data_IF_968845358487
#
_entry.id   IF_968845358487
#
_cell.length_a   1.000
_cell.length_b   1.000
_cell.length_c   1.000
_cell.angle_alpha   90.00
_cell.angle_beta   90.00
_cell.angle_gamma   90.00
#
_symmetry.space_group_name_H-M   'P 1'
#
loop_
_entity.id
_entity.type
_entity.pdbx_description
1 polymer ?
#
# COMPACT_ATOMS: atom_id res chain seq x y z
N UNK A 1 -7.51 2.39 -15.02
CA UNK A 1 -6.23 2.45 -14.56
C UNK A 1 -5.83 3.90 -15.28
N UNK A 2 -5.55 4.49 -14.16
CA UNK A 2 -4.67 5.78 -15.57
C UNK A 2 -3.47 5.47 -15.42
N UNK A 3 -2.52 5.28 -16.23
CA UNK A 3 -1.26 4.71 -16.62
C UNK A 3 -0.78 6.35 -16.33
N UNK A 4 -0.24 6.24 -15.08
CA UNK A 4 1.04 7.18 -14.46
C UNK A 4 1.80 6.64 -14.92
N UNK A 5 2.44 7.57 -15.99
CA UNK A 5 3.59 7.54 -16.80
C UNK A 5 4.95 7.09 -15.46
N UNK A 6 5.39 6.32 -15.68
CA UNK A 6 6.53 5.93 -14.48
C UNK A 6 7.63 6.69 -15.27
N UNK A 7 8.16 7.67 -14.55
CA UNK A 7 9.48 8.12 -14.94
C UNK A 7 10.35 7.10 -14.46
N UNK A 8 11.05 6.10 -15.64
CA UNK A 8 12.32 5.20 -14.55
C UNK A 8 13.60 5.86 -14.96
N UNK A 9 13.76 7.31 -15.66
CA UNK A 9 14.88 7.86 -14.99
C UNK A 9 15.25 8.84 -13.72
N UNK A 10 14.19 8.93 -13.22
CA UNK A 10 14.55 10.17 -11.91
C UNK A 10 15.02 9.43 -11.06
N UNK A 11 15.83 10.43 -10.86
CA UNK A 11 16.64 10.09 -9.09
C UNK A 11 16.51 10.85 -8.32
N UNK A 12 16.42 9.92 -6.86
CA UNK A 12 16.23 10.21 -5.82
C UNK A 12 17.32 10.73 -4.75
N UNK A 13 18.03 11.66 -4.36
CA UNK A 13 19.08 11.92 -3.18
C UNK A 13 18.57 11.15 -2.17
N UNK A 14 17.49 10.87 -1.41
CA UNK A 14 16.78 9.94 -0.24
C UNK A 14 15.26 9.98 -0.79
N UNK A 15 15.07 8.23 -0.32
CA UNK A 15 13.65 8.09 -0.88
C UNK A 15 13.68 6.74 0.19
N UNK A 16 12.54 6.49 0.70
CA UNK A 16 11.87 5.34 1.20
C UNK A 16 10.87 4.65 0.50
N UNK A 17 10.94 3.95 0.06
CA UNK A 17 9.80 2.83 -0.85
C UNK A 17 9.02 1.83 0.10
N UNK A 18 7.99 1.17 0.25
CA UNK A 18 7.49 -0.03 0.87
C UNK A 18 6.74 -0.75 -0.45
N UNK A 19 6.41 -1.82 -0.31
CA UNK A 19 5.43 -2.74 -1.64
C UNK A 19 4.99 -3.89 -0.32
N UNK A 20 4.12 -4.24 -1.53
CA UNK A 20 3.57 -5.60 -0.66
C UNK A 20 2.57 -6.65 -1.56
N UNK A 21 3.00 -8.01 -1.44
CA UNK A 21 1.70 -9.17 -2.17
C UNK A 21 0.79 -9.71 -1.01
N UNK A 22 -0.15 -9.85 -1.10
CA UNK A 22 -1.36 -9.92 -0.05
C UNK A 22 -2.06 -11.01 -0.44
N UNK A 23 -1.80 -11.97 0.22
CA UNK A 23 -2.83 -13.13 0.34
C UNK A 23 -4.09 -12.65 1.14
N UNK A 24 -5.35 -12.82 0.84
CA UNK A 24 -6.44 -12.15 1.51
C UNK A 24 -7.31 -12.78 2.42
N UNK A 25 -7.49 -12.32 3.33
CA UNK A 25 -8.03 -12.57 4.82
C UNK A 25 -9.43 -12.06 5.29
N UNK A 26 -9.18 -11.18 5.29
CA UNK A 26 -9.99 -10.02 5.33
C UNK A 26 -10.33 -9.46 4.44
N UNK A 27 -12.40 -9.44 3.57
CA UNK A 27 -12.22 -8.77 2.63
C UNK A 27 -11.53 -9.42 1.03
N UNK A 28 -12.23 -9.20 0.23
CA UNK A 28 -11.90 -9.82 -0.97
C UNK A 28 -10.62 -9.19 -2.21
N UNK A 29 -9.60 -10.35 -2.62
CA UNK A 29 -8.79 -9.07 -3.35
C UNK A 29 -9.36 -8.21 -4.06
N UNK A 30 -9.00 -6.46 -3.58
CA UNK A 30 -9.35 -5.37 -4.52
C UNK A 30 -8.22 -4.33 -4.58
N UNK A 31 -7.98 -3.50 -5.13
CA UNK A 31 -7.01 -1.93 -5.49
C UNK A 31 -6.91 -1.30 -3.78
N UNK A 32 -8.47 -1.13 -3.14
CA UNK A 32 -8.39 -0.60 -1.43
C UNK A 32 -8.08 -1.69 -0.71
N UNK A 33 -8.34 -2.70 -0.72
CA UNK A 33 -8.05 -3.97 0.12
C UNK A 33 -6.32 -4.62 -0.25
N UNK A 34 -6.01 -3.85 -0.82
CA UNK A 34 -4.02 -4.14 -1.03
C UNK A 34 -3.47 -3.27 -0.06
N UNK A 35 -2.32 -3.41 0.18
CA UNK A 35 -1.54 -2.67 0.96
C UNK A 35 -0.38 -1.76 -0.18
N UNK A 36 -0.01 -0.75 0.54
CA UNK A 36 -0.25 -0.37 1.71
C UNK A 36 -1.40 0.31 1.53
N UNK A 37 -1.42 0.29 3.18
CA UNK A 37 -3.23 0.76 3.57
C UNK A 37 -2.90 2.55 4.08
N UNK A 38 -3.97 3.56 4.01
CA UNK A 38 -3.61 4.62 4.61
C UNK A 38 -4.15 4.75 5.55
N UNK A 39 -3.77 6.11 6.55
CA UNK A 39 -4.98 6.80 7.54
C UNK A 39 -5.73 7.62 6.96
N UNK A 40 -5.73 8.00 5.80
CA UNK A 40 -6.32 8.94 5.35
C UNK A 40 -6.45 9.21 3.72
N UNK A 41 -7.11 10.43 3.07
CA UNK A 41 -7.11 11.15 1.93
C UNK A 41 -5.50 11.69 1.70
N UNK A 42 -4.89 11.84 2.76
CA UNK A 42 -3.70 13.02 2.89
C UNK A 42 -2.11 11.64 3.04
N UNK A 43 -2.50 9.95 3.06
CA UNK A 43 -1.66 9.15 3.07
C UNK A 43 -0.45 9.76 4.26
N UNK A 44 -0.80 10.36 5.42
CA UNK A 44 -0.07 10.81 6.25
C UNK A 44 0.59 9.58 6.98
N UNK A 45 0.64 8.19 7.45
CA UNK A 45 0.84 7.18 7.29
C UNK A 45 0.60 5.97 6.69
N UNK A 46 0.97 5.22 6.30
CA UNK A 46 1.02 4.07 5.28
C UNK A 46 1.70 3.08 6.05
N UNK A 47 0.98 1.79 6.00
CA UNK A 47 1.55 0.47 6.54
C UNK A 47 1.41 -0.18 6.09
N UNK A 48 2.06 -1.72 5.61
CA UNK A 48 1.98 -3.02 5.11
C UNK A 48 2.23 -3.82 5.95
N UNK A 49 1.40 -5.20 6.28
CA UNK A 49 0.76 -5.70 7.84
C UNK A 49 0.98 -7.32 6.92
N UNK A 50 2.16 -8.37 7.35
CA UNK A 50 2.15 -9.94 7.03
C UNK A 50 1.50 -10.26 8.87
N UNK A 51 0.43 -10.65 8.47
CA UNK A 51 -0.33 -11.27 10.17
C UNK A 51 -1.89 -11.16 9.93
N UNK A 52 -2.54 -11.61 11.16
CA UNK A 52 -3.74 -11.37 11.43
C UNK A 52 -4.26 -10.22 12.53
N UNK A 53 -4.62 -8.97 12.45
CA UNK A 53 -5.41 -8.56 13.72
C UNK A 53 -6.43 -9.03 14.20
N UNK A 54 -6.36 -9.71 15.09
CA UNK A 54 -7.77 -10.85 15.71
C UNK A 54 -9.06 -9.66 16.63
N UNK A 55 -8.81 -8.76 16.37
CA UNK A 55 -9.36 -7.52 16.95
C UNK A 55 -9.73 -6.27 16.80
N UNK A 56 -10.24 -6.10 15.43
CA UNK A 56 -9.97 -5.12 14.37
C UNK A 56 -11.28 -4.29 14.24
N UNK A 57 -12.78 -5.17 14.81
CA UNK A 57 -14.06 -4.67 14.76
C UNK A 57 -14.20 -3.90 16.24
#
# INVERSE_FOLDING_TARGET
VDETRLDLDQTFSVHTGIAHTRWATHGPPSPRNSHPQSSGEGNEFLVVHNGIVTNYV
#
